data_IF_388184790418
#
_entry.id   IF_388184790418
#
_cell.length_a   1.000
_cell.length_b   1.000
_cell.length_c   1.000
_cell.angle_alpha   90.00
_cell.angle_beta   90.00
_cell.angle_gamma   90.00
#
_symmetry.space_group_name_H-M   'P 1'
#
loop_
_entity.id
_entity.type
_entity.pdbx_description
1 polymer ?
#
# COMPACT_ATOMS: atom_id res chain seq x y z
N UNK A 1 24.20 -11.57 -8.79
CA UNK A 1 24.91 -11.22 -7.27
C UNK A 1 23.80 -10.13 -6.72
N UNK A 2 22.53 -10.61 -6.03
CA UNK A 2 21.89 -9.84 -5.41
C UNK A 2 22.44 -9.31 -3.58
N UNK A 3 22.85 -7.98 -3.84
CA UNK A 3 23.89 -7.16 -2.47
C UNK A 3 22.92 -7.23 -1.47
N UNK A 4 23.34 -7.98 -0.50
CA UNK A 4 23.78 -8.11 1.26
C UNK A 4 24.23 -6.40 1.42
N UNK A 5 22.87 -5.79 1.44
CA UNK A 5 23.79 -4.36 1.88
C UNK A 5 22.23 -3.87 1.71
N UNK A 6 21.25 -4.11 2.99
CA UNK A 6 20.42 -2.44 3.44
C UNK A 6 20.17 -3.65 4.77
N UNK A 7 20.90 -3.58 5.57
CA UNK A 7 20.50 -4.10 7.07
C UNK A 7 20.86 -3.59 8.19
N UNK A 8 21.40 -2.08 7.50
CA UNK A 8 21.08 -1.04 8.59
C UNK A 8 20.38 0.37 9.17
N UNK A 9 19.87 0.58 10.00
CA UNK A 9 18.59 1.40 9.93
C UNK A 9 16.67 1.31 9.92
N UNK A 10 16.67 0.57 9.39
CA UNK A 10 15.05 0.47 9.18
C UNK A 10 14.52 0.94 10.83
N UNK A 11 13.78 1.55 11.18
CA UNK A 11 12.83 1.60 12.37
C UNK A 11 12.12 1.07 12.80
N UNK A 12 12.01 0.24 14.14
CA UNK A 12 11.44 -0.67 14.89
C UNK A 12 9.98 -0.48 14.25
N UNK A 13 9.52 -0.77 13.30
CA UNK A 13 8.07 -0.81 13.37
C UNK A 13 7.70 -1.87 12.17
N UNK A 14 6.54 -2.39 12.38
CA UNK A 14 6.07 -3.77 11.86
C UNK A 14 4.79 -3.13 10.97
N UNK A 15 4.41 -1.81 10.78
CA UNK A 15 3.04 -1.34 10.24
C UNK A 15 3.08 -0.37 9.58
N UNK A 16 2.90 -0.51 7.92
CA UNK A 16 3.35 1.13 7.76
C UNK A 16 2.26 1.80 6.43
N UNK A 17 2.00 2.33 5.92
CA UNK A 17 1.15 2.57 5.30
C UNK A 17 0.88 3.69 4.24
N UNK A 18 0.66 4.00 3.13
CA UNK A 18 1.24 5.20 2.12
C UNK A 18 0.81 6.23 2.71
N UNK A 19 -0.37 6.25 3.53
CA UNK A 19 -1.11 7.50 4.05
C UNK A 19 -0.27 8.17 5.28
N UNK A 20 1.14 8.75 5.12
CA UNK A 20 1.49 9.34 6.54
C UNK A 20 1.24 10.84 6.24
N UNK A 21 1.13 11.30 4.92
CA UNK A 21 1.01 12.75 4.63
C UNK A 21 -0.41 12.86 4.34
N UNK A 22 -0.60 14.17 4.47
CA UNK A 22 -1.20 15.53 4.38
C UNK A 22 -2.38 15.25 3.66
N UNK A 23 -3.08 14.49 2.69
CA UNK A 23 -3.98 14.85 1.89
C UNK A 23 -5.25 13.43 2.34
N UNK A 24 -6.37 14.58 3.19
CA UNK A 24 -7.15 14.75 3.86
C UNK A 24 -7.88 13.10 4.08
N UNK A 25 -7.69 12.65 4.51
CA UNK A 25 -8.00 11.21 5.40
C UNK A 25 -8.43 9.95 4.66
N UNK A 26 -7.28 9.18 4.28
CA UNK A 26 -7.39 7.85 3.45
C UNK A 26 -7.12 6.52 5.18
N UNK A 27 -5.94 7.24 6.04
CA UNK A 27 -5.76 6.63 6.81
C UNK A 27 -7.12 5.82 7.90
N UNK A 28 -8.04 6.91 8.20
CA UNK A 28 -8.99 6.53 8.87
C UNK A 28 -10.06 5.71 7.95
N UNK A 29 -9.97 5.87 6.26
CA UNK A 29 -11.05 4.79 5.91
C UNK A 29 -10.38 3.44 5.61
N UNK A 30 -9.26 3.75 5.40
CA UNK A 30 -8.74 2.14 5.21
C UNK A 30 -8.08 1.43 6.74
N UNK A 31 -8.16 1.86 7.57
CA UNK A 31 -8.23 1.51 9.38
C UNK A 31 -9.60 1.05 9.37
N UNK A 32 -10.77 1.65 9.15
CA UNK A 32 -12.13 1.67 9.61
C UNK A 32 -12.40 0.51 8.86
N UNK A 33 -11.74 0.24 7.24
CA UNK A 33 -12.52 -1.19 6.48
C UNK A 33 -11.16 -2.49 6.66
N UNK A 34 -10.47 -1.74 7.39
CA UNK A 34 -9.24 -3.37 7.88
C UNK A 34 -9.73 -3.92 9.55
N UNK A 35 -11.21 -3.75 9.17
CA UNK A 35 -12.17 -4.10 10.38
C UNK A 35 -12.28 -6.05 10.88
N UNK A 36 -11.06 -6.47 10.24
CA UNK A 36 -10.46 -7.87 10.94
C UNK A 36 -9.13 -7.70 11.29
N UNK A 37 -8.30 -6.83 11.31
CA UNK A 37 -6.82 -6.89 12.06
C UNK A 37 -6.24 -5.63 12.72
N UNK A 38 -7.27 -5.38 14.05
CA UNK A 38 -6.34 -5.02 14.59
C UNK A 38 -5.61 -3.47 14.96
N UNK A 39 -5.93 -2.86 14.00
CA UNK A 39 -5.37 -1.54 13.30
C UNK A 39 -5.99 -0.29 14.03
N UNK A 40 -5.06 0.05 14.45
CA UNK A 40 -5.19 1.53 15.09
C UNK A 40 -4.88 2.42 14.51
N UNK A 41 -5.28 3.73 14.47
CA UNK A 41 -4.55 4.85 14.10
C UNK A 41 -2.94 5.07 14.55
N UNK A 42 -2.53 5.49 13.54
CA UNK A 42 -1.35 5.48 14.17
C UNK A 42 -1.11 7.07 15.54
N UNK A 43 -0.05 6.83 16.52
CA UNK A 43 0.00 8.04 17.17
C UNK A 43 0.72 9.10 16.31
N UNK A 44 1.04 10.08 16.69
CA UNK A 44 1.89 11.37 16.46
C UNK A 44 3.49 10.62 16.46
N UNK A 45 3.61 10.09 17.44
CA UNK A 45 4.86 9.58 17.10
C UNK A 45 5.81 8.64 16.40
N UNK A 46 4.51 7.82 16.37
CA UNK A 46 4.71 6.60 15.18
C UNK A 46 4.58 7.15 13.46
N UNK A 47 3.74 7.99 13.74
CA UNK A 47 3.73 9.04 12.34
C UNK A 47 5.17 9.67 11.83
N UNK A 48 5.56 10.42 12.53
CA UNK A 48 6.60 10.98 12.47
C UNK A 48 7.91 9.95 12.34
N UNK A 49 8.25 9.20 12.92
CA UNK A 49 8.78 7.63 12.32
C UNK A 49 8.79 7.17 10.66
N UNK A 50 7.28 7.23 11.00
CA UNK A 50 7.12 6.51 9.46
C UNK A 50 7.75 7.94 8.41
N UNK A 51 7.61 8.89 8.59
CA UNK A 51 7.36 10.09 7.86
C UNK A 51 9.09 10.13 7.55
N UNK A 52 9.51 10.50 8.86
CA UNK A 52 11.15 10.24 8.68
C UNK A 52 11.96 9.25 7.62
N UNK A 53 11.53 8.08 7.88
CA UNK A 53 12.42 7.20 7.54
C UNK A 53 11.61 6.29 5.93
N UNK A 54 10.05 6.82 5.67
CA UNK A 54 9.74 6.19 4.24
C UNK A 54 8.64 7.64 3.47
N UNK A 55 8.68 8.86 4.44
CA UNK A 55 7.79 9.77 4.01
C UNK A 55 8.73 10.36 2.45
N UNK A 56 9.28 9.83 1.87
CA UNK A 56 9.40 10.05 0.18
C UNK A 56 9.51 9.07 -0.55
N UNK A 57 9.17 7.78 0.05
CA UNK A 57 8.76 6.35 -1.11
C UNK A 57 7.58 6.06 -0.58
N UNK A 58 6.66 5.72 0.27
CA UNK A 58 5.55 5.86 0.68
C UNK A 58 4.33 6.60 0.79
N UNK A 59 4.21 7.00 -0.56
CA UNK A 59 3.14 7.61 -0.98
C UNK A 59 1.38 7.13 -1.85
N UNK A 60 0.65 7.50 -1.55
CA UNK A 60 -0.66 7.44 -2.80
C UNK A 60 -0.24 7.04 -4.33
N UNK A 61 -0.28 6.00 -5.12
CA UNK A 61 -0.79 6.19 -6.40
C UNK A 61 -2.11 7.16 -6.63
N UNK A 62 -1.70 8.39 -7.59
CA UNK A 62 -2.95 9.01 -7.74
C UNK A 62 -2.62 9.13 -9.33
N UNK A 63 -3.89 9.10 -10.35
CA UNK A 63 -4.09 9.22 -11.08
C UNK A 63 -4.89 10.49 -11.31
N UNK A 64 -4.91 10.87 -12.78
CA UNK A 64 -6.38 11.72 -12.91
C UNK A 64 -7.59 10.79 -13.44
N UNK A 65 -8.53 11.17 -13.41
CA UNK A 65 -9.73 10.57 -13.17
C UNK A 65 -9.74 9.83 -14.84
N UNK A 66 -9.83 11.30 -15.60
CA UNK A 66 -9.58 11.35 -17.05
C UNK A 66 -8.91 10.39 -18.01
N UNK A 67 -7.91 10.10 -17.00
CA UNK A 67 -7.08 8.88 -17.66
C UNK A 67 -6.81 8.12 -17.58
N UNK A 68 -7.67 7.14 -16.34
CA UNK A 68 -8.16 5.77 -15.70
C UNK A 68 -8.73 6.17 -14.65
N UNK A 69 -10.32 5.55 -14.98
CA UNK A 69 -11.63 5.58 -13.88
C UNK A 69 -10.90 4.67 -12.39
N UNK A 70 -11.55 4.71 -11.54
CA UNK A 70 -11.48 4.41 -10.33
C UNK A 70 -12.24 2.57 -10.21
N UNK A 71 -12.37 2.66 -11.55
CA UNK A 71 -13.16 0.98 -11.76
C UNK A 71 -11.81 0.22 -12.10
N UNK A 72 -11.39 0.73 -13.37
CA UNK A 72 -10.21 0.24 -14.29
C UNK A 72 -8.94 0.21 -13.46
N UNK A 73 -8.66 0.98 -12.62
CA UNK A 73 -7.54 0.68 -11.72
C UNK A 73 -7.85 0.28 -10.43
N UNK A 74 -8.79 -0.51 -10.17
CA UNK A 74 -9.17 -1.51 -9.38
C UNK A 74 -8.79 -2.66 -10.25
N UNK A 75 -9.43 -2.44 -11.21
CA UNK A 75 -9.23 -4.02 -11.90
C UNK A 75 -7.41 -4.63 -12.29
N UNK A 76 -7.16 -3.04 -12.58
CA UNK A 76 -5.54 -3.42 -12.81
C UNK A 76 -4.83 -4.07 -11.29
N UNK A 77 -4.65 -2.98 -10.38
CA UNK A 77 -4.48 -3.21 -8.57
C UNK A 77 -4.52 -4.96 -8.52
N UNK A 78 -5.62 -5.44 -8.88
CA UNK A 78 -6.26 -6.80 -8.03
C UNK A 78 -5.49 -7.66 -9.17
N UNK A 79 -4.96 -7.37 -10.51
CA UNK A 79 -4.39 -7.87 -11.78
C UNK A 79 -2.82 -8.19 -11.31
N UNK A 80 -2.48 -7.01 -10.89
CA UNK A 80 -1.27 -7.33 -10.34
C UNK A 80 -0.86 -7.73 -9.11
N UNK A 81 -2.06 -7.59 -8.47
CA UNK A 81 -1.65 -8.23 -6.92
C UNK A 81 -2.00 -10.05 -6.95
N UNK A 82 -2.73 -10.31 -8.12
CA UNK A 82 -2.94 -11.72 -8.20
C UNK A 82 -1.59 -12.32 -8.83
N UNK A 83 -0.95 -11.79 -9.51
CA UNK A 83 0.91 -12.20 -10.01
C UNK A 83 1.60 -12.46 -8.73
N UNK A 84 1.29 -11.69 -7.68
CA UNK A 84 2.58 -11.91 -6.76
C UNK A 84 2.54 -13.54 -5.96
N UNK A 85 3.63 -13.89 -6.52
CA UNK A 85 3.46 -15.22 -6.44
C UNK A 85 3.44 -15.61 -4.34
N UNK A 86 3.83 -14.81 -3.73
CA UNK A 86 4.31 -15.10 -2.19
C UNK A 86 2.88 -14.35 -1.25
N UNK A 87 1.91 -13.81 -2.49
CA UNK A 87 0.20 -12.97 -1.74
C UNK A 87 -0.29 -14.37 -1.22
N UNK A 88 -1.54 -14.19 -0.64
CA UNK A 88 -2.72 -14.73 -0.87
C UNK A 88 -3.74 -14.22 -0.46
N UNK A 89 -4.77 -13.74 -1.50
CA UNK A 89 -5.72 -13.04 -1.32
C UNK A 89 -6.96 -13.57 -0.71
N UNK A 90 -7.04 -12.53 0.58
CA UNK A 90 -8.06 -13.35 1.18
C UNK A 90 -9.57 -12.74 1.02
N UNK A 91 -9.72 -11.65 0.35
CA UNK A 91 -11.19 -10.55 0.13
C UNK A 91 -10.33 -10.12 -1.46
N UNK A 92 -11.97 -10.05 -1.74
CA UNK A 92 -11.49 -8.89 -3.70
C UNK A 92 -13.24 -8.52 -3.21
N UNK A 93 -13.49 -7.07 -2.55
CA UNK A 93 -14.46 -6.74 -2.56
C UNK A 93 -14.59 -5.57 -3.56
N UNK A 94 -15.30 -5.31 -4.96
CA UNK A 94 -15.53 -5.13 -5.77
C UNK A 94 -16.10 -4.24 -5.72
N UNK A 95 -17.31 -3.75 -4.94
CA UNK A 95 -18.45 -2.92 -4.41
C UNK A 95 -17.74 -1.44 -4.19
N UNK A 96 -16.98 -2.03 -2.55
CA UNK A 96 -15.74 -0.86 -1.96
C UNK A 96 -14.25 -0.63 -2.49
N UNK A 97 -14.08 -1.42 -3.63
CA UNK A 97 -13.18 -0.98 -4.09
C UNK A 97 -11.58 -1.52 -3.61
N UNK A 98 -12.04 -2.67 -2.38
CA UNK A 98 -10.72 -3.25 -1.94
C UNK A 98 -10.41 -4.37 -1.69
N UNK A 99 -8.87 -4.63 -1.68
CA UNK A 99 -8.58 -5.71 -1.94
C UNK A 99 -7.36 -6.03 -0.79
N UNK A 100 -8.22 -7.53 0.20
CA UNK A 100 -7.28 -7.91 1.28
C UNK A 100 -6.74 -9.31 1.31
N UNK A 101 -5.13 -9.96 2.33
CA UNK A 101 -4.77 -10.70 1.96
C UNK A 101 -3.87 -10.08 3.03
N UNK A 102 -2.99 -11.60 2.89
CA UNK A 102 -1.61 -12.52 3.08
C UNK A 102 -0.45 -12.36 2.90
N UNK A 103 0.82 -11.54 2.59
CA UNK A 103 1.92 -12.06 2.42
C UNK A 103 3.06 -12.19 2.85
N UNK A 104 3.50 -13.47 2.47
CA UNK A 104 4.49 -14.47 3.27
C UNK A 104 6.03 -13.74 2.68
N UNK A 105 6.80 -13.05 3.22
CA UNK A 105 8.45 -13.48 3.29
C UNK A 105 9.05 -14.14 2.70
N UNK A 106 9.54 -14.20 2.15
CA UNK A 106 10.71 -15.72 1.85
C UNK A 106 11.58 -16.41 2.23
N UNK A 107 12.09 -15.84 3.45
CA UNK A 107 13.49 -15.58 4.25
C UNK A 107 13.12 -16.44 5.25
N UNK A 108 12.49 -15.57 6.39
CA UNK A 108 12.03 -15.89 7.12
C UNK A 108 10.44 -15.95 7.57
N UNK A 109 9.82 -16.37 6.36
CA UNK A 109 8.10 -16.72 6.46
C UNK A 109 7.13 -15.70 7.31
N UNK A 110 7.64 -14.98 7.72
CA UNK A 110 6.67 -13.57 8.30
C UNK A 110 5.51 -13.48 7.80
N UNK A 111 4.33 -13.60 8.16
CA UNK A 111 3.10 -13.50 7.46
C UNK A 111 2.87 -12.00 7.66
N UNK A 112 2.19 -11.05 6.83
CA UNK A 112 2.18 -9.54 6.99
C UNK A 112 0.46 -9.17 6.01
N UNK A 113 -0.20 -8.63 6.92
CA UNK A 113 -1.44 -8.51 6.16
C UNK A 113 -1.19 -7.68 5.41
N UNK A 114 -1.96 -6.88 4.43
CA UNK A 114 -2.22 -6.52 3.91
C UNK A 114 -3.60 -5.76 3.10
N UNK A 115 -4.28 -4.74 3.16
CA UNK A 115 -5.20 -4.01 2.66
C UNK A 115 -4.92 -2.95 1.26
N UNK A 116 -5.44 -2.61 0.12
CA UNK A 116 -5.29 -1.97 -0.79
C UNK A 116 -6.90 -1.34 -1.19
N UNK A 117 -6.93 0.15 -1.29
CA UNK A 117 -8.18 0.57 -1.50
C UNK A 117 -7.96 1.38 -2.44
N UNK A 118 -8.67 1.42 -3.40
CA UNK A 118 -8.58 2.50 -4.51
C UNK A 118 -9.95 3.39 -4.06
N UNK A 119 -9.53 4.52 -3.98
CA UNK A 119 -10.71 5.73 -3.80
C UNK A 119 -10.79 6.49 -5.30
N UNK A 120 -11.73 7.35 -5.20
CA UNK A 120 -12.01 8.34 -6.04
C UNK A 120 -11.89 9.80 -5.26
N UNK A 121 -10.84 10.60 -5.48
CA UNK A 121 -10.83 11.73 -4.82
C UNK A 121 -11.03 13.24 -5.72
N UNK A 122 -12.15 14.15 -4.80
CA UNK A 122 -11.86 15.35 -5.41
C UNK A 122 -10.52 16.56 -5.45
N UNK A 123 -10.18 16.93 -6.07
CA UNK A 123 -8.98 17.79 -6.25
C UNK A 123 -9.78 19.11 -6.85
N UNK A 124 -8.92 20.14 -6.35
CA UNK A 124 -8.90 21.29 -7.34
C UNK A 124 -8.94 21.45 -8.99
N UNK A 125 -8.08 20.42 -9.51
CA UNK A 125 -7.89 20.26 -10.51
C UNK A 125 -8.72 19.04 -11.64
N UNK A 126 -9.88 19.02 -10.48
CA UNK A 126 -10.57 17.73 -11.04
C UNK A 126 -10.77 16.49 -9.90
N UNK A 127 -11.17 15.45 -10.30
CA UNK A 127 -10.93 14.22 -10.06
C UNK A 127 -9.87 13.59 -10.20
N UNK A 128 -9.38 12.56 -9.04
CA UNK A 128 -7.89 11.51 -9.28
C UNK A 128 -8.52 10.06 -8.62
N UNK A 129 -8.01 9.43 -9.37
CA UNK A 129 -8.47 7.93 -9.45
C UNK A 129 -6.84 7.42 -7.94
N UNK A 130 -6.93 7.11 -6.73
CA UNK A 130 -5.97 6.70 -5.92
C UNK A 130 -5.49 5.42 -5.60
N UNK A 131 -4.91 4.80 -5.11
CA UNK A 131 -4.37 3.51 -4.83
C UNK A 131 -3.50 3.98 -3.18
N UNK A 132 -3.93 3.78 -2.34
CA UNK A 132 -3.44 3.61 -0.89
C UNK A 132 -3.52 1.98 -0.30
N UNK A 133 -2.73 1.72 0.15
CA UNK A 133 -2.13 0.47 0.76
C UNK A 133 -1.14 0.77 2.47
N UNK A 134 -1.61 -0.58 2.82
CA UNK A 134 -1.42 -0.59 4.20
C UNK A 134 -0.53 -1.80 4.73
N UNK A 135 -0.20 -2.45 5.04
CA UNK A 135 0.73 -4.13 5.17
C UNK A 135 1.42 -3.85 6.76
N UNK A 136 0.99 -4.98 7.41
CA UNK A 136 1.57 -5.08 8.55
C UNK A 136 1.60 -6.59 8.70
N UNK A 137 3.30 -6.92 9.73
CA UNK A 137 3.58 -7.79 10.06
C UNK A 137 2.25 -8.65 11.40
N UNK A 138 2.10 -9.84 11.42
CA UNK A 138 1.37 -9.99 12.54
C UNK A 138 1.99 -10.96 13.67
N UNK A 139 3.31 -10.90 13.32
CA UNK A 139 4.07 -10.94 14.38
C UNK A 139 5.60 -10.06 14.83
N UNK A 140 6.54 -9.46 16.04
CA UNK A 140 7.01 -8.87 16.42
C UNK A 140 6.86 -7.27 16.36
N UNK A 141 7.44 -6.28 16.46
CA UNK A 141 7.57 -4.79 16.70
C UNK A 141 8.21 -4.40 15.58
N UNK A 142 9.34 -5.01 15.13
CA UNK A 142 10.22 -4.67 13.56
C UNK A 142 9.87 -5.77 12.59
N UNK A 143 9.80 -5.31 11.15
CA UNK A 143 9.62 -5.77 9.97
C UNK A 143 10.96 -6.11 9.08
N UNK A 144 12.03 -5.21 9.86
CA UNK A 144 13.31 -5.25 9.04
C UNK A 144 12.78 -4.32 7.51
N UNK A 145 12.05 -3.41 7.64
CA UNK A 145 11.61 -2.84 6.31
C UNK A 145 10.89 -3.74 5.52
N UNK A 146 10.05 -4.63 5.48
CA UNK A 146 9.35 -5.48 4.56
C UNK A 146 8.46 -4.91 3.90
N UNK A 147 7.52 -4.70 5.02
CA UNK A 147 6.45 -3.81 4.72
C UNK A 147 6.30 -2.81 3.64
N UNK A 148 7.48 -1.99 3.92
CA UNK A 148 7.34 -0.57 3.07
C UNK A 148 8.07 -0.80 1.79
N UNK A 149 9.03 -2.01 1.51
CA UNK A 149 9.68 -2.47 0.33
C UNK A 149 8.42 -3.42 -0.23
N UNK A 150 7.43 -3.77 0.47
CA UNK A 150 6.12 -4.52 -0.24
C UNK A 150 5.60 -3.43 -1.01
N UNK A 151 5.25 -2.32 0.08
CA UNK A 151 4.00 -1.17 -0.60
C UNK A 151 5.16 -0.73 -1.92
N UNK A 152 6.39 -0.21 -1.57
CA UNK A 152 7.18 0.48 -2.96
C UNK A 152 7.19 -0.37 -3.83
N UNK A 153 7.44 -1.78 -3.86
CA UNK A 153 7.45 -2.25 -5.40
C UNK A 153 6.02 -3.00 -5.75
N UNK A 154 5.34 -3.34 -4.82
CA UNK A 154 4.13 -3.21 -5.19
C UNK A 154 3.02 -2.02 -6.35
N UNK A 155 3.56 -0.61 -5.54
CA UNK A 155 3.15 0.59 -6.58
C UNK A 155 3.68 0.13 -7.52
N UNK A 156 5.52 0.03 -7.87
CA UNK A 156 6.14 0.43 -8.81
C UNK A 156 5.36 -0.24 -9.93
N UNK A 157 5.15 -1.93 -9.75
CA UNK A 157 4.55 -1.99 -10.85
C UNK A 157 2.50 -2.13 -10.94
N UNK A 158 2.29 -1.39 -10.03
CA UNK A 158 0.78 -0.53 -10.30
C UNK A 158 0.76 0.05 -11.70
N UNK A 159 1.86 1.58 -11.24
CA UNK A 159 2.19 2.32 -11.95
C UNK A 159 3.01 2.16 -13.56
N UNK A 160 3.62 1.08 -13.51
CA UNK A 160 3.57 0.46 -14.76
C UNK A 160 2.40 -0.04 -15.79
N UNK A 161 1.60 -0.82 -15.08
CA UNK A 161 0.63 -1.12 -15.41
C UNK A 161 -0.24 -0.57 -16.30
N UNK A 162 -0.70 1.07 -15.42
CA UNK A 162 -1.42 1.38 -15.80
C UNK A 162 -0.31 2.45 -16.75
N UNK A 163 0.91 2.64 -16.94
CA UNK A 163 1.19 3.47 -17.94
C UNK A 163 1.21 2.61 -19.54
N UNK A 164 1.20 1.46 -19.13
CA UNK A 164 1.14 0.61 -20.60
C UNK A 164 -0.14 0.42 -20.71
N UNK A 165 -1.03 0.93 -20.10
CA UNK A 165 -2.93 0.89 -20.55
C UNK A 165 -3.40 1.99 -21.55
N UNK A 166 -2.86 3.29 -20.42
CA UNK A 166 -3.12 4.62 -20.96
C UNK A 166 -1.96 5.65 -21.34
N UNK A 167 -0.75 4.94 -21.93
CA UNK A 167 0.22 5.75 -22.09
C UNK A 167 1.36 6.04 -20.96
N UNK A 168 2.00 7.21 -21.35
CA UNK A 168 2.85 8.02 -20.13
C UNK A 168 1.70 9.03 -19.12
N UNK A 169 1.61 8.88 -18.07
CA UNK A 169 0.97 9.71 -17.27
C UNK A 169 2.11 10.93 -16.50
#
# INVERSE_FOLDING_TARGET
MFGLFAMLSAPVLNDVATTVSGYDKPEDEIVLEFQEASAKPYSPAVKAIIQKAYGSKLHPLVFPSSKISRSDLFEIVSAVAMKQADWKLEKIMRQSKILQGVATTRIMRFQDDFVILVSERSTPRGSVSRVDMRSKSRLGQGDLGANAARIEHFLGQVREAVAAKVGPL
#
